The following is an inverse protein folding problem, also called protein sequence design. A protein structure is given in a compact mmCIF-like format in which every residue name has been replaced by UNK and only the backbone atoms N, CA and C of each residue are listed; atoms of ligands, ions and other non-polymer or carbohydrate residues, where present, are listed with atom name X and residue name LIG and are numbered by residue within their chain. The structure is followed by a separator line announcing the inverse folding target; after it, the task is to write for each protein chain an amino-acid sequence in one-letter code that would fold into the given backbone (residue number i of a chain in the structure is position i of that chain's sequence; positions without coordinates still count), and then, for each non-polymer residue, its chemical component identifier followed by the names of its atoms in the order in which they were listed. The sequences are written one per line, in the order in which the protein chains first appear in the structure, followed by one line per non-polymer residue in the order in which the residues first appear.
data_IF_186104956786
#
_entry.id   IF_186104956786
#
_cell.length_a   1.000
_cell.length_b   1.000
_cell.length_c   1.000
_cell.angle_alpha   90.00
_cell.angle_beta   90.00
_cell.angle_gamma   90.00
#
_symmetry.space_group_name_H-M   'P 1'
#
loop_
_entity.id
_entity.type
_entity.pdbx_description
1 polymer ?
#
# COMPACT_ATOMS: atom_id res chain seq x y z
N UNK A 1 -12.74 -5.57 26.91
CA UNK A 1 -12.49 -4.22 25.82
C UNK A 1 -12.29 -5.05 24.68
N UNK A 2 -12.73 -4.21 23.38
CA UNK A 2 -13.10 -4.60 22.23
C UNK A 2 -11.68 -4.00 21.11
N UNK A 3 -10.82 -4.99 21.21
CA UNK A 3 -9.04 -4.87 20.12
C UNK A 3 -10.20 -3.82 19.11
N UNK A 4 -10.35 -2.64 18.86
CA UNK A 4 -10.51 -1.91 17.30
C UNK A 4 -9.34 -2.59 16.40
N UNK A 5 -10.08 -3.41 15.74
CA UNK A 5 -9.40 -4.15 14.84
C UNK A 5 -9.03 -3.29 13.68
N UNK A 6 -7.88 -3.07 13.04
CA UNK A 6 -7.26 -2.05 12.02
C UNK A 6 -7.46 -2.88 10.74
N UNK A 7 -8.38 -2.05 10.45
CA UNK A 7 -8.93 -2.59 9.14
C UNK A 7 -8.53 -1.87 7.79
N UNK A 8 -8.28 -2.56 6.64
CA UNK A 8 -7.76 -2.11 5.08
C UNK A 8 -8.78 -2.49 4.37
N UNK A 9 -9.17 -1.18 3.70
CA UNK A 9 -10.46 -1.17 2.60
C UNK A 9 -9.99 -0.73 1.16
N UNK A 10 -10.46 -1.19 0.11
CA UNK A 10 -10.10 -0.47 -1.23
C UNK A 10 -11.98 -0.58 -1.42
N UNK A 11 -11.87 0.67 -1.92
CA UNK A 11 -13.81 0.53 -2.24
C UNK A 11 -13.70 0.50 -2.90
N UNK A 12 -12.83 1.21 -4.62
CA UNK A 12 -13.05 0.22 -6.10
C UNK A 12 -12.77 -1.51 -5.95
N UNK A 13 -12.01 -1.67 -5.17
CA UNK A 13 -11.95 -3.57 -5.19
C UNK A 13 -13.01 -3.87 -4.31
N UNK A 14 -13.94 -3.58 -3.53
CA UNK A 14 -14.68 -4.12 -2.98
C UNK A 14 -15.92 -3.93 -3.97
N UNK A 15 -16.66 -2.87 -4.35
CA UNK A 15 -17.49 -2.67 -5.75
C UNK A 15 -16.86 -3.60 -7.11
N UNK A 16 -15.97 -3.98 -7.11
CA UNK A 16 -15.56 -5.07 -8.30
C UNK A 16 -15.52 -6.29 -8.45
N UNK A 17 -15.99 -6.80 -6.84
CA UNK A 17 -16.29 -8.44 -6.74
C UNK A 17 -14.78 -9.20 -6.13
N UNK A 18 -13.67 -7.88 -5.37
CA UNK A 18 -12.90 -8.11 -4.70
C UNK A 18 -11.78 -8.26 -6.19
N UNK A 19 -12.05 -7.84 -7.39
CA UNK A 19 -11.04 -8.26 -8.77
C UNK A 19 -10.77 -6.48 -8.89
N UNK A 20 -9.25 -6.67 -8.82
CA UNK A 20 -8.91 -5.40 -9.46
C UNK A 20 -8.63 -4.49 -10.51
N UNK A 21 -9.48 -3.81 -10.91
CA UNK A 21 -10.07 -2.73 -11.66
C UNK A 21 -9.07 -2.60 -12.91
N UNK A 22 -8.91 -2.54 -13.92
CA UNK A 22 -7.81 -2.07 -15.07
C UNK A 22 -7.33 -1.23 -15.17
N UNK A 23 -7.44 -0.10 -13.95
CA UNK A 23 -6.70 1.08 -14.00
C UNK A 23 -5.43 0.78 -13.27
N UNK A 24 -5.59 -0.17 -12.12
CA UNK A 24 -4.41 -0.16 -11.67
C UNK A 24 -3.71 -1.84 -11.83
N UNK A 25 -3.96 -1.54 -13.11
CA UNK A 25 -2.93 -3.16 -13.81
C UNK A 25 -2.19 -2.32 -15.16
N UNK A 26 -1.45 -3.53 -15.12
CA UNK A 26 -0.47 -2.52 -16.44
C UNK A 26 -1.28 -2.84 -17.97
N UNK A 27 -3.04 -3.27 -17.85
CA UNK A 27 -3.61 -4.06 -19.17
C UNK A 27 -4.24 -2.76 -19.41
N UNK A 28 -4.20 -1.43 -18.85
CA UNK A 28 -4.69 -0.39 -18.76
C UNK A 28 -5.20 0.42 -20.36
N UNK A 29 -5.80 1.04 -20.92
CA UNK A 29 -5.54 1.96 -22.21
C UNK A 29 -5.23 3.31 -21.57
N UNK A 30 -4.36 4.17 -22.68
CA UNK A 30 -4.12 5.47 -22.03
C UNK A 30 -3.86 5.92 -20.73
N UNK A 31 -3.65 6.93 -20.38
CA UNK A 31 -2.88 7.61 -19.42
C UNK A 31 -3.45 7.23 -18.19
N UNK A 32 -4.48 6.44 -17.83
CA UNK A 32 -5.03 5.92 -16.59
C UNK A 32 -5.03 4.38 -16.55
N UNK A 33 -3.52 3.78 -16.30
CA UNK A 33 -3.57 2.56 -16.36
C UNK A 33 -2.22 2.31 -15.05
N UNK A 34 -1.50 1.54 -14.27
CA UNK A 34 -0.86 1.03 -13.39
C UNK A 34 -0.51 2.35 -12.55
N UNK A 35 -1.72 2.91 -11.86
CA UNK A 35 -2.22 3.26 -10.85
C UNK A 35 -2.09 2.71 -9.56
N UNK A 36 -1.81 3.47 -8.06
CA UNK A 36 -1.71 2.04 -7.07
C UNK A 36 -3.42 2.47 -6.98
N UNK A 37 -4.18 1.09 -6.29
CA UNK A 37 -5.18 1.54 -5.93
C UNK A 37 -5.66 2.20 -4.68
N UNK A 38 -6.60 3.23 -4.22
CA UNK A 38 -6.99 3.93 -3.43
C UNK A 38 -7.16 2.63 -2.08
N UNK A 39 -6.44 3.01 -0.96
CA UNK A 39 -6.38 2.35 0.10
C UNK A 39 -6.83 3.20 1.39
N UNK A 40 -7.61 2.39 2.03
CA UNK A 40 -8.25 3.75 3.00
C UNK A 40 -7.80 2.46 4.56
N UNK A 41 -7.82 3.11 5.81
CA UNK A 41 -7.81 1.70 6.64
C UNK A 41 -9.13 2.96 7.93
N UNK A 42 -9.26 1.84 8.59
CA UNK A 42 -10.60 2.11 9.62
C UNK A 42 -9.95 1.56 10.89
N UNK A 43 -10.28 1.84 12.27
CA UNK A 43 -10.44 1.60 13.43
C UNK A 43 -8.75 2.20 14.09
N UNK A 44 -9.60 2.38 15.47
CA UNK A 44 -8.51 2.40 16.34
C UNK A 44 -7.02 1.85 16.11
N UNK A 45 -5.80 3.29 16.17
CA UNK A 45 -4.53 2.41 16.18
C UNK A 45 -3.88 1.75 17.33
N UNK A 46 -3.53 0.90 17.36
CA UNK A 46 -2.92 0.56 18.98
C UNK A 46 -2.31 1.79 19.78
N UNK A 47 -2.49 1.42 21.25
CA UNK A 47 -2.41 2.65 22.30
C UNK A 47 -0.66 2.48 22.24
N UNK A 48 -0.32 4.18 22.33
CA UNK A 48 0.84 4.40 22.34
C UNK A 48 1.54 4.43 20.65
N UNK A 49 0.91 4.33 19.91
CA UNK A 49 1.02 3.89 18.27
C UNK A 49 1.15 6.10 18.37
N UNK A 50 2.51 6.44 18.12
CA UNK A 50 2.31 7.89 17.67
C UNK A 50 2.43 8.47 16.61
N UNK A 51 2.54 7.69 15.28
CA UNK A 51 2.20 7.99 14.03
C UNK A 51 3.39 8.99 13.37
N UNK A 52 4.15 8.90 14.51
CA UNK A 52 5.87 10.02 14.61
C UNK A 52 6.50 9.53 13.14
N UNK A 53 6.61 8.40 12.57
CA UNK A 53 6.59 8.05 11.29
C UNK A 53 5.74 8.18 10.15
N UNK A 54 6.45 10.13 9.92
CA UNK A 54 5.58 10.62 8.78
C UNK A 54 4.44 10.68 8.26
N UNK A 55 3.50 11.57 9.01
CA UNK A 55 1.50 12.23 8.21
C UNK A 55 2.51 12.88 7.06
N UNK A 56 1.13 12.37 5.74
CA UNK A 56 1.50 13.70 4.90
C UNK A 56 0.94 14.91 4.51
N UNK A 57 0.47 15.35 6.29
CA UNK A 57 -0.27 16.73 6.62
C UNK A 57 0.23 17.26 7.55
N UNK A 58 1.90 17.49 7.67
CA UNK A 58 2.41 18.34 8.60
C UNK A 58 3.65 18.22 8.31
N UNK A 59 4.28 19.22 7.77
CA UNK A 59 5.87 20.18 6.87
C UNK A 59 6.74 19.70 8.29
N UNK A 60 7.44 18.15 8.00
CA UNK A 60 9.02 17.72 8.98
C UNK A 60 9.08 16.74 7.58
N UNK A 61 10.78 17.34 7.06
CA UNK A 61 11.52 16.96 5.88
C UNK A 61 11.62 15.33 6.36
N UNK A 62 10.97 14.13 5.90
CA UNK A 62 11.05 12.95 5.88
C UNK A 62 10.13 11.94 6.36
N UNK A 63 9.63 11.18 5.74
CA UNK A 63 8.57 10.30 6.50
C UNK A 63 7.80 8.94 5.43
N UNK A 64 7.88 9.41 4.04
CA UNK A 64 7.11 8.58 3.48
C UNK A 64 8.29 8.18 2.20
N UNK A 65 8.51 6.43 2.56
CA UNK A 65 9.56 6.40 1.59
C UNK A 65 8.63 5.03 0.82
N UNK A 66 9.18 4.99 -0.69
CA UNK A 66 8.93 3.58 -1.10
C UNK A 66 9.93 3.07 -1.26
N UNK A 67 9.76 1.48 -1.10
CA UNK A 67 10.39 0.36 -1.19
C UNK A 67 10.82 0.50 -2.70
N UNK A 68 11.87 -0.28 -3.17
CA UNK A 68 11.70 -0.54 -4.67
C UNK A 68 11.14 -2.53 -4.90
N UNK A 69 10.56 -2.69 -6.09
CA UNK A 69 9.86 -3.45 -6.46
C UNK A 69 10.64 -4.52 -6.99
N UNK A 70 9.94 -5.61 -7.65
CA UNK A 70 10.49 -6.81 -8.68
C UNK A 70 11.25 -6.49 -9.92
N UNK A 71 10.40 -5.35 -10.41
CA UNK A 71 10.57 -4.63 -11.53
C UNK A 71 11.87 -3.86 -11.36
N UNK A 72 12.37 -3.49 -10.41
CA UNK A 72 13.44 -2.70 -10.09
C UNK A 72 13.25 -1.02 -10.16
N UNK A 73 11.83 -0.90 -9.96
CA UNK A 73 11.53 0.20 -9.87
C UNK A 73 10.73 1.02 -8.38
N UNK A 74 10.62 2.07 -8.09
CA UNK A 74 10.33 2.73 -6.88
C UNK A 74 8.85 2.14 -6.92
N UNK A 75 8.05 2.32 -6.23
CA UNK A 75 6.97 2.50 -5.83
C UNK A 75 5.76 0.86 -6.37
N UNK A 76 4.67 1.80 -6.68
CA UNK A 76 3.26 0.52 -7.38
C UNK A 76 3.97 0.31 -8.79
N UNK A 77 4.33 -1.09 -9.06
CA UNK A 77 3.34 -1.66 -10.21
C UNK A 77 2.22 -2.48 -10.32
N UNK A 78 1.46 -2.14 -11.61
CA UNK A 78 0.24 -3.08 -11.22
C UNK A 78 0.36 -4.46 -11.98
N UNK A 79 -0.16 -5.80 -11.30
CA UNK A 79 -0.15 -6.99 -11.91
C UNK A 79 -0.10 -6.60 -13.52
N UNK A 80 0.28 -7.81 -14.08
CA UNK A 80 0.01 -8.27 -15.36
C UNK A 80 -1.00 -9.53 -15.37
N UNK A 81 -2.02 -9.35 -15.32
CA UNK A 81 -3.40 -10.60 -15.55
C UNK A 81 -2.98 -11.47 -16.73
N UNK A 82 -1.94 -12.49 -15.95
CA UNK A 82 -1.91 -13.79 -17.28
C UNK A 82 -2.75 -14.50 -16.72
N UNK A 83 -3.45 -15.39 -17.66
CA UNK A 83 -4.31 -16.46 -17.74
C UNK A 83 -4.63 -16.72 -16.22
N UNK A 84 -5.83 -16.75 -15.40
CA UNK A 84 -6.38 -16.87 -14.33
C UNK A 84 -5.93 -17.34 -13.25
N UNK A 85 -6.19 -16.86 -12.10
CA UNK A 85 -5.70 -17.43 -11.01
C UNK A 85 -4.93 -16.31 -9.56
N UNK A 86 -4.26 -15.14 -10.06
CA UNK A 86 -3.55 -14.38 -9.07
C UNK A 86 -4.51 -13.85 -8.06
N UNK A 87 -3.84 -13.96 -7.13
CA UNK A 87 -4.41 -13.74 -5.59
C UNK A 87 -3.69 -12.25 -5.40
N UNK A 88 -4.01 -10.70 -5.05
CA UNK A 88 -3.10 -9.66 -5.04
C UNK A 88 -3.15 -9.73 -3.73
N UNK A 89 -2.47 -9.04 -2.76
CA UNK A 89 -2.67 -8.92 -1.15
C UNK A 89 -1.94 -7.63 -0.95
N UNK A 90 -2.73 -6.94 -0.38
CA UNK A 90 -2.37 -5.14 0.08
C UNK A 90 -2.30 -5.55 2.07
N UNK A 91 -1.03 -5.57 2.58
CA UNK A 91 -1.11 -5.37 3.86
C UNK A 91 -1.04 -4.00 4.72
N UNK A 92 -1.42 -4.14 6.03
CA UNK A 92 -0.93 -2.38 6.31
C UNK A 92 -0.66 -3.04 7.85
N UNK A 93 0.82 -2.23 8.23
CA UNK A 93 1.16 -2.77 9.61
C UNK A 93 1.23 -1.50 10.27
N UNK A 94 0.97 -1.61 11.23
CA UNK A 94 1.30 -0.44 12.76
C UNK A 94 2.82 -1.17 13.21
N UNK A 95 3.31 -0.40 13.08
CA UNK A 95 5.18 -0.93 13.72
C UNK A 95 5.06 -0.14 14.96
N UNK A 96 5.90 -0.61 16.17
CA UNK A 96 5.95 -0.13 17.81
C UNK A 96 7.59 0.93 17.44
N UNK A 97 8.07 0.67 16.66
CA UNK A 97 9.30 1.53 16.00
C UNK A 97 9.68 1.91 14.92
N UNK A 98 10.17 3.34 14.60
CA UNK A 98 10.45 3.91 13.14
C UNK A 98 11.21 3.12 12.85
N UNK A 99 11.27 2.34 11.26
CA UNK A 99 12.38 2.04 10.29
C UNK A 99 13.61 2.61 9.62
N UNK A 100 14.65 2.46 10.30
CA UNK A 100 15.54 3.03 9.81
C UNK A 100 16.18 2.19 8.67
N UNK A 101 15.56 2.65 7.33
CA UNK A 101 15.71 2.04 6.03
C UNK A 101 16.59 3.03 5.63
N UNK A 102 17.71 2.32 4.76
CA UNK A 102 18.45 3.05 4.18
C UNK A 102 17.85 3.64 2.90
N UNK A 103 18.77 4.22 1.92
CA UNK A 103 18.47 5.34 0.78
C UNK A 103 17.65 3.66 -0.03
N UNK A 104 17.75 2.73 -0.23
CA UNK A 104 16.57 2.04 -0.87
C UNK A 104 16.28 0.69 0.37
N UNK A 105 14.67 0.91 0.54
CA UNK A 105 13.74 -0.20 1.25
C UNK A 105 13.27 -1.05 0.42
N UNK A 106 14.72 -2.23 0.36
CA UNK A 106 14.62 -3.38 -0.33
C UNK A 106 14.47 -4.63 0.52
N UNK A 107 13.77 -5.42 -0.11
CA UNK A 107 14.10 -6.73 0.92
C UNK A 107 15.85 -6.78 1.22
N UNK A 108 15.93 -7.60 2.53
CA UNK A 108 17.66 -8.14 2.43
C UNK A 108 17.69 -9.32 1.58
N UNK A 109 18.65 -9.36 1.01
CA UNK A 109 19.16 -10.57 -0.09
C UNK A 109 19.63 -11.61 0.99
#
# INVERSE_FOLDING_TARGET
MAQETLRLVCLPVSAHDGRLPRQYTLEGQGAKKDTSPPLEWYGGLPEGFSGAGGNANTGGEGGLQEGVNDWKQPGWRGPVPDSHGHRVQFRLYALGDVLSLGNKASAPV
#
